data_IF_306682849658
#
_entry.id   IF_306682849658
#
_cell.length_a   1.000
_cell.length_b   1.000
_cell.length_c   1.000
_cell.angle_alpha   90.00
_cell.angle_beta   90.00
_cell.angle_gamma   90.00
#
_symmetry.space_group_name_H-M   'P 1'
#
loop_
_entity.id
_entity.type
_entity.pdbx_description
1 polymer ?
#
# COMPACT_ATOMS: atom_id res chain seq x y z
N UNK A 1 9.95 -8.79 -60.57
CA UNK A 1 11.00 -8.92 -59.50
C UNK A 1 10.18 -8.41 -58.38
N UNK A 2 10.11 -9.68 -56.92
CA UNK A 2 10.86 -10.62 -56.48
C UNK A 2 9.47 -10.97 -56.31
N UNK A 3 9.33 -12.73 -56.23
CA UNK A 3 9.86 -13.68 -55.63
C UNK A 3 9.23 -14.32 -54.28
N UNK A 4 8.53 -14.99 -54.29
CA UNK A 4 7.74 -16.17 -52.92
C UNK A 4 9.03 -16.77 -52.41
N UNK A 5 9.67 -16.39 -51.48
CA UNK A 5 9.90 -17.31 -50.31
C UNK A 5 9.02 -18.39 -49.37
N UNK A 6 9.88 -20.05 -49.62
CA UNK A 6 9.28 -20.50 -48.54
C UNK A 6 9.36 -21.02 -47.02
N UNK A 7 8.33 -21.36 -46.53
CA UNK A 7 8.99 -20.62 -44.52
C UNK A 7 9.32 -22.22 -44.73
N UNK A 8 10.31 -22.35 -43.80
CA UNK A 8 11.20 -23.63 -43.18
C UNK A 8 10.35 -24.79 -42.17
N UNK A 9 10.62 -25.53 -41.93
CA UNK A 9 9.41 -26.55 -41.56
C UNK A 9 11.07 -27.17 -40.21
N UNK A 10 10.50 -26.44 -39.09
CA UNK A 10 11.17 -26.52 -37.68
C UNK A 10 11.00 -27.24 -37.10
N UNK A 11 10.93 -28.18 -36.16
CA UNK A 11 10.80 -28.97 -35.08
C UNK A 11 10.21 -28.46 -33.77
N UNK A 12 10.25 -27.40 -33.44
CA UNK A 12 10.12 -26.19 -32.06
C UNK A 12 8.76 -26.53 -31.93
N UNK A 13 7.58 -26.62 -32.62
CA UNK A 13 6.36 -27.20 -32.18
C UNK A 13 6.10 -28.24 -31.45
N UNK A 14 6.92 -29.03 -31.24
CA UNK A 14 6.69 -30.29 -30.74
C UNK A 14 6.65 -29.89 -29.09
N UNK A 15 8.00 -29.18 -28.92
CA UNK A 15 8.46 -28.63 -27.65
C UNK A 15 7.68 -27.76 -26.62
N UNK A 16 6.86 -27.03 -27.22
CA UNK A 16 5.66 -25.94 -26.91
C UNK A 16 4.36 -26.94 -26.47
N UNK A 17 4.33 -27.83 -27.26
CA UNK A 17 2.80 -28.73 -26.78
C UNK A 17 3.40 -29.75 -26.03
N UNK A 18 4.50 -29.85 -25.28
CA UNK A 18 4.96 -31.01 -24.59
C UNK A 18 5.20 -29.96 -22.92
N UNK A 19 6.00 -28.68 -23.18
CA UNK A 19 5.46 -28.21 -21.95
C UNK A 19 3.86 -27.55 -21.75
N UNK A 20 3.24 -26.97 -22.76
CA UNK A 20 1.91 -26.76 -22.73
C UNK A 20 0.91 -28.21 -21.73
N UNK A 21 1.34 -29.08 -22.13
CA UNK A 21 0.59 -30.50 -21.59
C UNK A 21 1.28 -30.67 -20.14
N UNK A 22 2.57 -30.23 -19.63
CA UNK A 22 2.90 -30.48 -18.22
C UNK A 22 2.27 -29.58 -17.00
N UNK A 23 2.20 -27.88 -17.91
CA UNK A 23 0.93 -27.31 -17.06
C UNK A 23 -0.46 -27.78 -16.56
N UNK A 24 -0.71 -28.17 -17.63
CA UNK A 24 -2.09 -28.83 -17.68
C UNK A 24 -2.78 -29.74 -16.99
N UNK A 25 -1.40 -30.57 -16.48
CA UNK A 25 -1.33 -31.73 -15.25
C UNK A 25 -1.30 -31.20 -13.78
N UNK A 26 -1.00 -30.37 -13.66
CA UNK A 26 -0.97 -29.59 -12.24
C UNK A 26 -1.90 -28.91 -11.65
N UNK A 27 -3.10 -28.61 -12.53
CA UNK A 27 -4.25 -28.12 -11.83
C UNK A 27 -5.38 -29.62 -11.33
N UNK A 28 -5.74 -29.83 -10.71
CA UNK A 28 -6.36 -30.79 -9.87
C UNK A 28 -7.97 -30.91 -10.49
N UNK A 29 -8.75 -32.07 -10.16
CA UNK A 29 -9.97 -32.07 -10.95
C UNK A 29 -10.91 -30.81 -10.56
N UNK A 30 -11.61 -30.47 -11.75
CA UNK A 30 -12.88 -29.31 -11.25
C UNK A 30 -13.34 -29.47 -10.77
N UNK A 31 -13.16 -28.13 -9.84
CA UNK A 31 -13.98 -27.94 -8.56
C UNK A 31 -15.13 -27.25 -8.18
N UNK A 32 -16.46 -27.80 -7.99
CA UNK A 32 -17.85 -27.60 -7.52
C UNK A 32 -17.89 -26.31 -6.90
N UNK A 33 -18.78 -25.00 -7.57
CA UNK A 33 -18.84 -23.73 -7.30
C UNK A 33 -18.93 -23.50 -5.61
N UNK A 34 -19.21 -24.38 -5.12
CA UNK A 34 -19.42 -24.20 -3.48
C UNK A 34 -18.44 -24.28 -2.68
N UNK A 35 -17.01 -24.95 -3.31
CA UNK A 35 -15.90 -25.35 -2.68
C UNK A 35 -14.88 -23.77 -2.78
N UNK A 36 -15.22 -23.27 -3.61
CA UNK A 36 -14.03 -21.50 -4.34
C UNK A 36 -14.74 -20.97 -3.08
N UNK A 37 -15.72 -21.23 -2.43
CA UNK A 37 -15.90 -20.22 -1.17
C UNK A 37 -15.01 -20.44 0.12
N UNK A 38 -14.44 -21.28 0.37
CA UNK A 38 -13.62 -21.51 1.36
C UNK A 38 -12.50 -21.66 1.07
N UNK A 39 -11.69 -22.04 -0.05
CA UNK A 39 -10.17 -22.14 -0.70
C UNK A 39 -9.89 -20.39 -0.96
N UNK A 40 -11.21 -19.60 -1.02
CA UNK A 40 -10.68 -18.07 -1.39
C UNK A 40 -10.64 -17.64 0.13
N UNK A 41 -11.69 -17.72 1.10
CA UNK A 41 -11.18 -17.99 1.91
C UNK A 41 -10.12 -17.52 3.21
N UNK A 42 -9.51 -19.25 2.73
CA UNK A 42 -8.34 -19.44 3.59
C UNK A 42 -7.09 -18.56 2.91
N UNK A 43 -7.06 -18.56 1.04
CA UNK A 43 -6.36 -17.47 1.15
C UNK A 43 -6.12 -16.14 1.11
N UNK A 44 -7.23 -15.60 1.13
CA UNK A 44 -7.44 -14.08 2.03
C UNK A 44 -6.94 -14.06 3.01
N UNK A 45 -7.59 -14.79 3.99
CA UNK A 45 -6.77 -14.71 5.69
C UNK A 45 -5.36 -15.29 5.82
N UNK A 46 -4.63 -15.93 4.69
CA UNK A 46 -3.32 -16.33 4.53
C UNK A 46 -2.21 -14.99 4.30
N UNK A 47 -2.83 -14.26 3.33
CA UNK A 47 -1.94 -13.58 2.57
C UNK A 47 -1.57 -12.36 3.81
N UNK A 48 -2.21 -11.91 4.64
CA UNK A 48 -2.05 -11.24 6.13
C UNK A 48 -0.38 -11.28 6.43
N UNK A 49 -0.75 -13.19 7.12
CA UNK A 49 -0.31 -13.74 7.78
C UNK A 49 1.17 -13.68 7.33
N UNK A 50 1.56 -13.26 5.99
CA UNK A 50 2.69 -13.64 5.43
C UNK A 50 3.57 -12.29 5.37
N UNK A 51 3.23 -11.02 5.78
CA UNK A 51 3.69 -10.02 5.58
C UNK A 51 5.09 -9.66 5.25
N UNK A 52 5.21 -10.08 4.17
CA UNK A 52 6.39 -9.88 2.50
C UNK A 52 5.70 -8.79 1.48
N UNK A 53 6.55 -8.30 1.23
CA UNK A 53 6.25 -7.61 0.09
C UNK A 53 5.65 -7.98 -0.98
N UNK A 54 5.63 -8.94 -1.39
CA UNK A 54 4.92 -9.89 -2.33
C UNK A 54 3.84 -9.99 -2.18
N UNK A 55 3.38 -10.37 -0.44
CA UNK A 55 1.77 -10.64 -0.12
C UNK A 55 1.39 -9.24 -0.19
N UNK A 56 1.85 -7.78 0.66
CA UNK A 56 1.25 -6.73 0.41
C UNK A 56 0.97 -6.00 -1.45
N UNK A 57 1.78 -6.55 -2.25
CA UNK A 57 1.23 -6.77 -3.64
C UNK A 57 0.24 -6.68 -3.97
N UNK A 58 0.21 -8.50 -3.80
CA UNK A 58 -0.96 -9.16 -4.02
C UNK A 58 -2.22 -8.81 -3.43
N UNK A 59 -2.15 -8.49 -2.06
CA UNK A 59 -3.29 -7.49 -1.50
C UNK A 59 -4.30 -6.48 -1.92
N UNK A 60 -3.07 -5.44 -2.93
CA UNK A 60 -3.41 -4.10 -3.34
C UNK A 60 -3.89 -4.72 -4.33
N UNK A 61 -3.28 -5.34 -5.31
CA UNK A 61 -3.96 -5.77 -6.77
C UNK A 61 -4.95 -6.45 -6.36
N UNK A 62 -5.87 -7.68 -5.29
CA UNK A 62 -6.87 -7.87 -5.69
C UNK A 62 -7.85 -6.88 -4.58
N UNK A 63 -7.56 -5.61 -4.03
CA UNK A 63 -8.58 -4.97 -3.35
C UNK A 63 -9.62 -4.10 -4.11
N UNK A 64 -8.92 -3.85 -5.52
CA UNK A 64 -9.75 -3.54 -6.97
C UNK A 64 -9.55 -2.13 -6.99
N UNK A 65 -10.82 -1.48 -7.07
CA UNK A 65 -11.32 -0.26 -7.15
C UNK A 65 -12.16 -0.18 -5.87
N UNK A 66 -12.95 -0.90 -5.48
CA UNK A 66 -14.14 -0.97 -4.43
C UNK A 66 -13.36 -1.10 -2.93
N UNK A 67 -12.70 -0.28 -2.32
CA UNK A 67 -11.77 0.06 -0.94
C UNK A 67 -12.80 -0.13 0.17
N UNK A 68 -14.07 -0.30 0.00
CA UNK A 68 -15.26 -0.24 1.40
C UNK A 68 -15.25 -1.79 1.41
N UNK A 69 -15.22 -2.67 0.56
CA UNK A 69 -15.12 -4.17 1.53
C UNK A 69 -15.20 -4.71 3.16
N UNK A 70 -14.81 -5.49 3.80
CA UNK A 70 -14.76 -5.71 4.83
C UNK A 70 -13.35 -6.48 4.59
N UNK A 71 -13.07 -6.67 3.62
CA UNK A 71 -11.21 -7.75 3.38
C UNK A 71 -10.25 -6.22 3.10
N UNK A 72 -10.51 -5.25 2.36
CA UNK A 72 -9.67 -4.04 2.56
C UNK A 72 -9.71 -3.60 4.07
N UNK A 73 -10.34 -3.15 4.21
CA UNK A 73 -10.20 -2.60 6.15
C UNK A 73 -9.51 -3.93 6.52
N UNK A 74 -9.47 -5.41 6.57
CA UNK A 74 -8.63 -6.33 7.30
C UNK A 74 -7.42 -6.43 6.68
N UNK A 75 -6.63 -6.40 5.96
CA UNK A 75 -5.85 -6.33 4.78
C UNK A 75 -5.05 -5.14 5.17
N UNK A 76 -5.89 -3.64 5.14
CA UNK A 76 -4.98 -2.70 5.20
C UNK A 76 -4.75 -2.57 6.93
N UNK A 77 -5.73 -2.58 7.61
CA UNK A 77 -5.27 -2.94 9.19
C UNK A 77 -4.48 -3.86 9.66
N UNK A 78 -3.85 -4.84 8.96
CA UNK A 78 -3.06 -5.87 9.05
C UNK A 78 -1.51 -5.58 8.94
N UNK A 79 -1.35 -4.36 7.95
CA UNK A 79 -0.15 -3.50 7.93
C UNK A 79 0.60 -3.19 9.22
N UNK A 80 -0.40 -2.76 10.24
CA UNK A 80 0.41 -2.18 11.30
C UNK A 80 0.87 -3.45 12.16
N UNK A 81 0.70 -4.69 11.94
CA UNK A 81 1.23 -5.84 12.66
C UNK A 81 1.77 -6.38 11.69
N UNK A 82 2.68 -6.42 10.27
CA UNK A 82 3.65 -6.78 10.05
C UNK A 82 5.14 -6.31 11.09
N UNK A 83 5.57 -8.12 11.80
CA UNK A 83 6.61 -7.65 12.62
C UNK A 83 7.91 -7.25 12.11
N UNK A 84 8.56 -7.12 11.02
CA UNK A 84 9.63 -7.03 10.76
C UNK A 84 9.79 -6.63 9.05
N UNK A 85 8.98 -5.58 8.41
CA UNK A 85 9.06 -4.90 7.05
C UNK A 85 10.51 -4.62 7.00
N UNK A 86 10.36 -5.10 5.42
CA UNK A 86 11.89 -4.25 5.14
C UNK A 86 10.93 -3.59 3.54
N UNK A 87 12.29 -3.36 3.04
CA UNK A 87 11.91 -2.03 1.61
C UNK A 87 11.09 -2.33 0.74
N UNK A 88 11.02 -3.75 0.71
CA UNK A 88 10.23 -4.03 -0.26
C UNK A 88 8.66 -3.77 0.12
N UNK A 89 8.58 -4.35 1.06
CA UNK A 89 6.94 -4.17 1.85
C UNK A 89 6.71 -2.55 2.07
N UNK A 90 7.52 -1.62 2.15
CA UNK A 90 7.02 -0.88 2.37
C UNK A 90 6.37 0.03 0.69
N UNK A 91 7.54 -0.30 -0.33
CA UNK A 91 7.80 0.29 -1.51
C UNK A 91 6.17 -0.35 -2.00
N UNK A 92 5.88 -1.79 -1.54
CA UNK A 92 4.55 -2.53 -2.24
C UNK A 92 3.59 -1.69 -1.88
N UNK A 93 3.47 -1.46 -0.39
CA UNK A 93 2.54 -0.51 0.34
C UNK A 93 2.28 0.65 0.00
N UNK A 94 3.38 1.72 -0.42
CA UNK A 94 3.67 2.89 -0.74
C UNK A 94 2.21 3.42 -1.69
N UNK A 95 1.93 2.67 -2.66
CA UNK A 95 0.90 3.03 -3.79
C UNK A 95 -0.68 2.97 -3.17
N UNK A 96 -0.35 2.26 -1.95
CA UNK A 96 -1.94 2.41 -1.32
C UNK A 96 -2.67 3.68 -0.81
N UNK A 97 -1.32 4.91 -0.68
CA UNK A 97 -1.93 6.18 -0.37
C UNK A 97 -1.60 7.37 -1.54
N UNK A 98 -1.25 6.52 -2.87
CA UNK A 98 -1.31 7.60 -4.00
C UNK A 98 -2.82 7.24 -4.91
N UNK A 99 -3.48 6.75 -4.37
CA UNK A 99 -5.01 6.89 -4.76
C UNK A 99 -6.04 8.35 -4.62
N UNK A 100 -7.07 8.15 -5.04
CA UNK A 100 -7.71 9.34 -5.53
C UNK A 100 -8.49 9.62 -4.32
N UNK A 101 -8.46 9.06 -3.36
CA UNK A 101 -9.16 8.90 -2.52
C UNK A 101 -8.93 7.43 -1.86
N UNK A 102 -7.94 8.24 -0.48
CA UNK A 102 -7.27 7.06 0.29
C UNK A 102 -8.04 6.68 1.64
N UNK A 103 -8.52 5.59 1.82
CA UNK A 103 -8.67 4.42 2.41
C UNK A 103 -8.15 5.19 4.22
N UNK A 104 -9.20 5.46 5.37
CA UNK A 104 -8.53 5.84 6.52
C UNK A 104 -7.71 4.71 6.81
N UNK A 105 -7.58 3.60 6.65
CA UNK A 105 -6.75 2.37 7.24
C UNK A 105 -5.62 2.32 6.42
N UNK A 106 -5.68 2.74 5.58
CA UNK A 106 -4.45 2.39 4.83
C UNK A 106 -3.46 3.73 5.06
N UNK A 107 -3.53 5.57 5.70
CA UNK A 107 -2.95 5.73 6.70
C UNK A 107 -2.15 5.68 7.44
N UNK A 108 -3.08 4.95 8.06
CA UNK A 108 -2.48 4.45 9.59
C UNK A 108 -1.61 3.05 9.47
N UNK A 109 -2.26 1.81 8.59
CA UNK A 109 -1.33 0.61 8.25
C UNK A 109 -0.25 1.08 7.96
N UNK A 110 0.40 1.87 6.75
CA UNK A 110 1.13 2.45 5.90
C UNK A 110 2.34 2.98 6.94
N UNK A 111 1.81 3.83 7.88
CA UNK A 111 2.67 4.65 8.63
C UNK A 111 3.59 4.12 9.69
N UNK A 112 2.04 3.07 10.51
CA UNK A 112 2.81 1.91 11.23
C UNK A 112 3.70 1.18 10.61
N UNK A 113 3.57 0.36 9.88
CA UNK A 113 4.86 -0.21 8.54
C UNK A 113 6.37 0.73 8.71
N UNK A 114 6.28 1.71 8.44
CA UNK A 114 7.29 2.72 8.34
C UNK A 114 7.95 2.76 9.81
N UNK A 115 7.38 2.86 10.66
CA UNK A 115 7.86 3.34 12.33
C UNK A 115 8.07 1.77 12.50
N UNK A 116 7.29 0.62 12.22
CA UNK A 116 8.35 -0.56 12.41
C UNK A 116 9.79 -1.08 11.61
N UNK A 117 9.77 -0.57 10.54
CA UNK A 117 11.09 -0.63 9.82
C UNK A 117 12.04 0.46 10.71
N UNK A 118 11.68 1.46 10.97
CA UNK A 118 12.51 2.77 10.95
C UNK A 118 13.05 2.67 12.55
N UNK A 119 12.58 1.58 13.40
CA UNK A 119 12.85 1.60 14.73
C UNK A 119 13.89 0.71 14.47
N UNK A 120 14.24 -0.12 13.77
CA UNK A 120 15.35 -1.14 13.51
C UNK A 120 16.60 -0.68 12.68
N UNK A 121 15.91 0.62 11.69
CA UNK A 121 16.99 1.17 10.97
C UNK A 121 17.16 2.53 11.20
N UNK A 122 18.15 2.87 11.61
CA UNK A 122 19.04 4.47 12.51
C UNK A 122 18.33 4.97 11.07
N UNK A 123 19.11 4.88 9.79
CA UNK A 123 19.07 6.00 8.42
C UNK A 123 17.75 5.77 8.07
N UNK A 124 16.34 5.16 8.59
CA UNK A 124 15.22 5.06 7.54
C UNK A 124 14.91 6.16 6.75
N UNK A 125 15.11 7.47 7.48
CA UNK A 125 14.19 8.80 6.86
C UNK A 125 14.77 9.15 5.31
N UNK A 126 16.28 8.01 5.08
CA UNK A 126 16.83 8.65 3.81
C UNK A 126 16.62 7.45 2.39
N UNK A 127 15.87 6.26 3.42
CA UNK A 127 15.25 5.32 2.32
C UNK A 127 14.34 5.86 1.56
N UNK A 128 14.35 5.09 0.45
CA UNK A 128 13.34 6.08 -0.80
C UNK A 128 12.13 5.32 -0.53
N UNK A 129 12.00 4.41 -0.28
CA UNK A 129 10.26 3.73 -0.12
C UNK A 129 9.76 4.38 1.40
N UNK A 130 10.57 4.99 2.27
CA UNK A 130 10.27 5.48 3.34
C UNK A 130 9.75 7.20 2.91
N UNK A 131 10.75 7.73 2.51
CA UNK A 131 10.77 9.25 1.87
C UNK A 131 8.88 9.14 0.87
N UNK A 132 9.24 8.25 0.01
CA UNK A 132 7.98 8.16 -0.89
C UNK A 132 6.67 8.71 0.06
N UNK A 133 6.30 7.37 1.02
CA UNK A 133 5.51 7.41 2.04
C UNK A 133 5.28 8.86 2.67
N UNK A 134 6.55 9.37 3.03
CA UNK A 134 6.27 10.81 3.83
C UNK A 134 5.82 11.67 3.31
N UNK A 135 6.37 12.04 2.26
CA UNK A 135 6.50 12.72 0.80
C UNK A 135 4.83 12.73 0.51
N UNK A 136 4.43 11.67 0.10
CA UNK A 136 2.70 11.18 0.15
C UNK A 136 1.68 11.84 1.28
N UNK A 137 1.76 11.45 2.66
CA UNK A 137 1.45 11.84 3.33
C UNK A 137 1.60 13.54 3.93
N UNK A 138 2.56 14.38 3.39
CA UNK A 138 2.83 15.49 3.20
C UNK A 138 2.50 16.06 2.31
N UNK A 139 2.29 15.61 1.25
CA UNK A 139 0.85 16.28 -0.11
C UNK A 139 -0.24 16.82 0.61
N UNK A 140 -0.67 15.64 1.33
CA UNK A 140 -2.39 15.68 2.03
C UNK A 140 -2.24 16.61 2.92
N UNK A 141 -1.59 16.99 4.08
CA UNK A 141 -1.59 18.16 5.32
C UNK A 141 -1.25 19.19 4.11
N UNK A 142 -0.70 19.64 3.34
CA UNK A 142 -0.12 21.03 2.60
C UNK A 142 0.91 21.60 3.64
N UNK A 143 1.35 22.96 3.01
CA UNK A 143 1.55 23.87 3.66
C UNK A 143 1.06 24.56 5.53
N UNK A 144 -0.17 24.20 5.43
CA UNK A 144 -1.14 24.68 6.55
C UNK A 144 -2.04 23.81 7.06
N UNK A 145 -2.65 22.60 6.19
CA UNK A 145 -3.56 21.78 6.71
C UNK A 145 -4.90 22.12 5.75
N UNK A 146 -5.35 23.33 5.69
CA UNK A 146 -6.28 23.93 5.14
C UNK A 146 -6.95 23.02 4.17
N UNK A 147 -8.42 22.70 4.28
CA UNK A 147 -8.89 22.31 3.18
C UNK A 147 -10.61 23.12 3.74
N UNK A 148 -10.96 23.17 2.26
CA UNK A 148 -12.41 23.96 2.29
C UNK A 148 -13.74 23.10 2.60
N UNK A 149 -13.26 21.25 1.73
CA UNK A 149 -14.56 20.59 1.93
C UNK A 149 -13.86 19.64 3.23
N UNK A 150 -15.20 19.43 3.60
CA UNK A 150 -15.14 18.04 5.03
C UNK A 150 -14.49 16.66 4.75
N UNK A 151 -14.84 16.67 3.21
CA UNK A 151 -13.67 15.47 2.95
C UNK A 151 -12.19 15.15 3.01
N UNK A 152 -12.20 16.49 2.24
CA UNK A 152 -10.79 16.66 2.15
C UNK A 152 -9.66 17.15 3.99
N UNK A 153 -10.52 17.78 4.74
CA UNK A 153 -10.13 17.88 5.73
C UNK A 153 -10.22 16.41 7.12
N UNK A 154 -11.15 15.27 6.52
CA UNK A 154 -11.11 13.50 7.27
C UNK A 154 -9.41 12.93 6.53
N UNK A 155 -9.16 13.12 5.05
CA UNK A 155 -8.14 13.34 4.55
C UNK A 155 -6.55 13.65 5.45
N UNK A 156 -6.59 14.64 5.36
CA UNK A 156 -5.79 15.57 6.15
C UNK A 156 -5.38 14.67 7.50
N UNK A 157 -6.49 15.00 8.56
CA UNK A 157 -6.75 14.11 9.83
C UNK A 157 -5.94 13.07 9.23
N UNK A 158 -6.49 11.97 8.63
CA UNK A 158 -5.54 10.84 8.67
C UNK A 158 -4.39 10.68 8.20
N UNK A 159 -3.81 11.74 7.32
CA UNK A 159 -2.59 12.25 6.94
C UNK A 159 -1.93 12.24 8.26
N UNK A 160 -2.45 13.21 9.33
CA UNK A 160 -1.75 13.63 10.31
C UNK A 160 -1.29 12.70 11.11
N UNK A 161 -2.54 11.63 11.47
CA UNK A 161 -2.55 10.65 12.08
C UNK A 161 -1.57 9.41 11.58
N UNK A 162 -1.55 9.23 10.25
CA UNK A 162 -0.36 8.42 9.19
C UNK A 162 1.19 9.02 9.88
N UNK A 163 1.30 10.36 10.02
CA UNK A 163 2.64 10.65 10.09
C UNK A 163 3.24 10.53 10.80
N UNK A 164 2.41 10.95 12.32
CA UNK A 164 2.54 10.12 13.50
C UNK A 164 2.74 8.81 14.14
N UNK A 165 2.11 8.14 13.30
CA UNK A 165 2.45 6.86 13.19
C UNK A 165 3.93 6.22 12.67
N UNK A 166 4.04 6.78 11.87
CA UNK A 166 5.34 6.78 10.94
C UNK A 166 6.53 6.92 12.07
N UNK A 167 6.14 7.87 12.78
CA UNK A 167 7.52 8.23 13.89
C UNK A 167 8.81 8.95 13.13
N UNK A 168 8.36 9.39 12.23
CA UNK A 168 9.49 9.82 10.87
C UNK A 168 8.90 11.45 10.73
N UNK A 169 8.65 12.11 11.26
CA UNK A 169 7.95 13.80 11.23
C UNK A 169 9.52 14.54 11.08
N UNK A 170 10.51 13.96 11.09
CA UNK A 170 11.87 14.52 10.96
C UNK A 170 12.08 14.69 9.19
N UNK A 171 11.89 14.27 8.88
CA UNK A 171 11.76 15.17 6.97
C UNK A 171 11.35 16.04 6.91
N UNK A 172 12.93 16.82 5.95
CA UNK A 172 13.12 18.42 6.21
C UNK A 172 11.82 19.04 6.72
N UNK A 173 10.62 19.08 5.39
CA UNK A 173 9.61 20.07 5.28
C UNK A 173 8.72 19.68 6.10
N UNK A 174 7.92 18.55 6.89
CA UNK A 174 7.48 17.77 7.28
C UNK A 174 7.11 19.03 9.42
N UNK A 175 8.30 19.30 9.31
CA UNK A 175 7.53 19.97 11.07
C UNK A 175 7.02 21.46 10.31
N UNK A 176 7.73 21.69 9.92
CA UNK A 176 7.71 23.14 9.41
C UNK A 176 5.63 23.29 9.27
N UNK A 177 5.34 22.50 8.07
CA UNK A 177 3.91 22.04 7.74
C UNK A 177 3.05 21.59 9.48
N UNK A 178 3.26 20.61 10.04
CA UNK A 178 2.75 21.18 11.62
C UNK A 178 2.24 21.94 12.53
N UNK A 179 3.83 22.75 12.45
CA UNK A 179 3.33 24.13 13.11
C UNK A 179 2.72 24.42 12.93
N UNK A 180 2.51 25.23 11.42
CA UNK A 180 1.67 25.95 10.17
C UNK A 180 0.67 25.01 10.99
N UNK A 181 -0.25 23.87 10.45
CA UNK A 181 -0.87 23.61 11.04
C UNK A 181 -1.86 23.65 12.03
N UNK A 182 -1.05 23.64 13.53
CA UNK A 182 -1.55 24.19 14.96
C UNK A 182 -1.32 25.52 15.10
N UNK A 183 -0.31 26.04 14.39
CA UNK A 183 -0.99 28.24 14.73
C UNK A 183 -2.04 28.73 13.83
N UNK A 184 -1.89 27.53 12.32
CA UNK A 184 -3.33 28.47 11.84
C UNK A 184 -5.02 28.32 12.56
N UNK A 185 -5.21 30.00 13.03
CA UNK A 185 -6.58 29.53 13.55
C UNK A 185 -7.70 29.19 12.51
N UNK A 186 -7.45 29.30 11.55
CA UNK A 186 -8.70 28.87 10.38
C UNK A 186 -9.05 27.62 10.59
N UNK A 187 -7.66 26.97 11.13
CA UNK A 187 -8.21 25.19 11.05
C UNK A 187 -8.97 24.83 12.55
N UNK A 188 -9.62 23.96 11.99
CA UNK A 188 -10.31 22.99 13.00
C UNK A 188 -10.02 22.50 14.06
N UNK A 189 -10.48 22.66 15.54
CA UNK A 189 -9.47 22.30 16.94
C UNK A 189 -8.73 20.47 16.41
N UNK A 190 -9.39 20.03 15.83
CA UNK A 190 -9.11 18.43 15.81
C UNK A 190 -8.28 18.44 14.82
N UNK A 191 -7.67 19.61 13.46
CA UNK A 191 -6.58 19.32 12.49
C UNK A 191 -5.56 19.83 13.21
N UNK A 192 -5.61 21.01 14.27
CA UNK A 192 -4.72 21.91 15.00
C UNK A 192 -4.24 21.02 16.32
N UNK A 193 -4.82 20.21 16.70
CA UNK A 193 -4.47 18.87 17.82
C UNK A 193 -3.79 17.36 16.49
N UNK A 194 -4.63 17.54 16.03
CA UNK A 194 -3.50 16.34 14.96
C UNK A 194 -2.05 17.05 14.77
N UNK A 195 -1.85 18.28 14.40
CA UNK A 195 -0.55 18.54 14.01
C UNK A 195 0.43 18.61 14.79
N UNK A 196 -0.24 18.51 16.11
CA UNK A 196 0.89 18.66 17.51
C UNK A 196 1.08 16.67 17.78
N UNK A 197 -0.05 16.19 17.70
CA UNK A 197 0.04 14.75 18.11
C UNK A 197 0.90 13.87 16.95
N UNK A 198 1.27 14.76 15.60
CA UNK A 198 2.01 14.19 14.57
C UNK A 198 3.48 13.56 15.10
N UNK A 199 3.83 14.85 15.90
CA UNK A 199 5.34 15.02 16.70
C UNK A 199 5.91 14.22 17.01
N UNK A 200 5.12 12.74 17.38
CA UNK A 200 5.00 11.68 18.68
C UNK A 200 5.98 10.25 17.94
#
# INVERSE_FOLDING_TARGET
MRAWLPMPHDSSWSWFRLFATSVSRSCGPSMKSEDWGLERSVFNDALPMLGTGGSVGVMRDLMGQDHNNILTNTWLTSLSFIPRPDLDTISEAAPLLEVERVHADAFLGVGSLVQTYCRDHPLCHEAPPVLRVMDTLHRFIGDSCQRETSQDKIQVLMALKGIGNAGAAVTEDIPGSLAKCFFNEENENEIRLGGITAFR
#
